data_IF_904672437883
#
_entry.id   IF_904672437883
#
_cell.length_a   1.000
_cell.length_b   1.000
_cell.length_c   1.000
_cell.angle_alpha   90.00
_cell.angle_beta   90.00
_cell.angle_gamma   90.00
#
_symmetry.space_group_name_H-M   'P 1'
#
loop_
_entity.id
_entity.type
_entity.pdbx_description
1 polymer ?
#
# COMPACT_ATOMS: atom_id res chain seq x y z
N UNK A 1 -18.25 -12.83 0.57
CA UNK A 1 -18.80 -11.27 0.50
C UNK A 1 -19.31 -10.72 1.87
N UNK A 2 -19.14 -11.62 2.91
CA UNK A 2 -20.48 -10.92 4.32
C UNK A 2 -19.96 -9.44 4.30
N UNK A 3 -18.76 -8.67 4.06
CA UNK A 3 -18.54 -7.15 4.25
C UNK A 3 -19.40 -6.15 3.88
N UNK A 4 -19.76 -6.32 2.85
CA UNK A 4 -20.52 -5.35 2.02
C UNK A 4 -21.67 -5.90 1.49
N UNK A 5 -22.39 -7.20 1.67
CA UNK A 5 -23.60 -7.46 1.20
C UNK A 5 -24.52 -6.75 1.28
N UNK A 6 -24.66 -6.24 2.16
CA UNK A 6 -25.93 -5.60 3.03
C UNK A 6 -25.70 -3.77 1.98
N UNK A 7 -24.74 -3.50 1.54
CA UNK A 7 -25.16 -2.67 0.85
C UNK A 7 -25.51 -2.33 -0.95
N UNK A 8 -25.80 -3.73 -0.92
CA UNK A 8 -26.02 -3.88 -2.23
C UNK A 8 -27.33 -4.71 -2.38
N UNK A 9 -28.37 -4.19 -3.13
CA UNK A 9 -29.87 -4.37 -3.12
C UNK A 9 -29.75 -5.44 -4.46
N UNK A 10 -30.09 -6.55 -4.95
CA UNK A 10 -30.88 -7.02 -5.81
C UNK A 10 -31.94 -6.86 -6.26
N UNK A 11 -32.07 -6.10 -7.94
CA UNK A 11 -33.21 -5.49 -8.41
C UNK A 11 -33.16 -6.01 -10.29
N UNK A 12 -34.28 -7.45 -10.15
CA UNK A 12 -33.80 -8.36 -11.10
C UNK A 12 -32.42 -8.35 -11.32
N UNK A 13 -31.49 -8.36 -12.67
CA UNK A 13 -30.85 -9.64 -12.82
C UNK A 13 -29.34 -8.59 -12.45
N UNK A 14 -29.81 -7.46 -12.43
CA UNK A 14 -28.63 -6.31 -11.71
C UNK A 14 -28.53 -6.28 -10.00
N UNK A 15 -27.26 -5.56 -9.62
CA UNK A 15 -26.97 -5.03 -8.20
C UNK A 15 -27.03 -3.29 -8.04
N UNK A 16 -28.05 -2.98 -7.24
CA UNK A 16 -27.78 -1.73 -7.00
C UNK A 16 -27.11 -1.03 -5.82
N UNK A 17 -26.27 -0.57 -5.42
CA UNK A 17 -25.44 -0.33 -4.38
C UNK A 17 -25.98 0.78 -3.76
N UNK A 18 -26.43 0.68 -2.45
CA UNK A 18 -27.23 1.33 -1.68
C UNK A 18 -26.45 2.28 -0.54
N UNK A 19 -25.38 1.92 0.04
CA UNK A 19 -24.28 1.61 0.50
C UNK A 19 -23.33 3.49 0.62
N UNK A 20 -22.77 3.99 1.44
CA UNK A 20 -21.78 4.92 1.42
C UNK A 20 -21.39 5.60 0.04
N UNK A 21 -20.95 6.31 -0.64
CA UNK A 21 -20.59 6.81 -1.78
C UNK A 21 -18.79 7.67 -1.18
N UNK A 22 -17.85 7.68 -2.09
CA UNK A 22 -16.68 8.41 -1.67
C UNK A 22 -16.45 8.92 -3.13
N UNK A 23 -16.25 10.06 -3.21
CA UNK A 23 -15.92 11.21 -4.68
C UNK A 23 -14.41 12.07 -3.85
N UNK A 24 -13.84 12.06 -4.76
CA UNK A 24 -12.51 13.11 -4.68
C UNK A 24 -12.66 14.23 -5.99
N UNK A 25 -12.51 14.52 -5.12
CA UNK A 25 -12.08 16.36 -5.81
C UNK A 25 -10.64 16.33 -6.74
N UNK A 26 -10.10 15.21 -7.29
CA UNK A 26 -9.08 14.71 -8.15
C UNK A 26 -9.64 14.62 -9.48
N UNK A 27 -8.96 14.88 -10.70
CA UNK A 27 -9.23 14.17 -12.00
C UNK A 27 -8.51 12.90 -12.00
N UNK A 28 -9.48 11.94 -12.63
CA UNK A 28 -9.36 10.59 -13.33
C UNK A 28 -7.87 10.52 -13.35
N UNK A 29 -6.97 11.04 -14.13
CA UNK A 29 -6.03 11.37 -14.51
C UNK A 29 -4.78 11.41 -13.36
N UNK A 30 -4.92 12.27 -12.18
CA UNK A 30 -4.53 12.30 -11.01
C UNK A 30 -4.34 10.89 -10.17
N UNK A 31 -5.89 10.42 -10.64
CA UNK A 31 -5.82 9.18 -9.33
C UNK A 31 -5.22 8.19 -9.99
N UNK A 32 -5.06 8.03 -11.19
CA UNK A 32 -4.42 6.74 -12.28
C UNK A 32 -3.02 7.32 -11.65
N UNK A 33 -2.36 8.61 -12.23
CA UNK A 33 -1.06 8.45 -11.91
C UNK A 33 -0.56 8.42 -10.71
N UNK A 34 -1.27 8.85 -9.35
CA UNK A 34 -1.08 8.39 -7.90
C UNK A 34 -0.97 6.93 -8.14
N UNK A 35 -1.83 6.14 -8.22
CA UNK A 35 -2.22 4.50 -8.46
C UNK A 35 -1.04 3.85 -8.60
N UNK A 36 -1.04 4.76 -10.07
CA UNK A 36 0.78 4.11 -10.69
C UNK A 36 2.03 4.27 -9.57
N UNK A 37 2.33 5.84 -9.21
CA UNK A 37 3.06 5.90 -8.56
C UNK A 37 3.34 5.06 -6.99
N UNK A 38 2.68 4.85 -6.16
CA UNK A 38 2.44 4.10 -5.36
C UNK A 38 2.49 2.59 -5.47
N UNK A 39 1.79 2.31 -6.42
CA UNK A 39 2.51 0.72 -7.25
C UNK A 39 3.84 0.82 -7.56
N UNK A 40 4.18 1.56 -8.14
CA UNK A 40 5.92 1.94 -8.61
C UNK A 40 7.19 1.57 -7.45
N UNK A 41 6.11 2.38 -6.44
CA UNK A 41 6.80 2.82 -5.09
C UNK A 41 6.91 1.31 -4.36
N UNK A 42 6.09 0.96 -4.09
CA UNK A 42 5.98 -0.40 -3.37
C UNK A 42 6.45 -1.47 -3.72
N UNK A 43 6.69 -1.73 -5.57
CA UNK A 43 7.22 -2.46 -5.88
C UNK A 43 8.88 -2.49 -5.98
N UNK A 44 9.06 -1.08 -5.84
CA UNK A 44 10.68 -0.78 -6.08
C UNK A 44 11.12 -1.47 -4.46
N UNK A 45 10.54 -1.37 -3.45
CA UNK A 45 10.27 -1.80 -1.95
C UNK A 45 10.56 -3.12 -2.16
N UNK A 46 9.39 -4.26 -2.50
CA UNK A 46 9.51 -5.06 -2.30
C UNK A 46 11.15 -6.15 -3.20
N UNK A 47 11.65 -5.03 -4.25
CA UNK A 47 12.49 -5.86 -5.18
C UNK A 47 14.04 -4.93 -4.21
N UNK A 48 13.66 -4.48 -3.40
CA UNK A 48 14.89 -3.91 -2.55
C UNK A 48 15.20 -5.08 -1.34
N UNK A 49 13.46 -5.41 -0.88
CA UNK A 49 13.03 -6.41 0.26
C UNK A 49 14.12 -7.94 -0.20
N UNK A 50 13.74 -7.83 -1.39
CA UNK A 50 14.21 -9.28 -1.41
C UNK A 50 15.93 -9.36 -2.09
N UNK A 51 16.17 -8.25 -2.38
CA UNK A 51 17.72 -7.99 -2.49
C UNK A 51 18.88 -8.34 -0.95
N UNK A 52 18.09 -7.23 -0.52
CA UNK A 52 18.65 -7.55 0.62
C UNK A 52 18.53 -8.94 1.76
N UNK A 53 17.68 -9.66 1.40
CA UNK A 53 17.15 -11.43 2.09
C UNK A 53 18.73 -12.16 1.71
N UNK A 54 19.01 -11.33 0.30
CA UNK A 54 20.21 -12.20 -0.33
C UNK A 54 21.72 -11.96 0.00
N UNK A 55 21.51 -10.47 1.11
CA UNK A 55 22.79 -10.14 1.56
C UNK A 55 23.29 -11.59 2.96
N UNK A 56 22.13 -12.71 3.53
CA UNK A 56 22.49 -13.06 4.64
C UNK A 56 23.70 -12.95 5.07
N UNK A 57 23.13 -11.44 5.71
CA UNK A 57 24.34 -10.93 6.93
C UNK A 57 23.48 -11.59 8.26
N UNK A 58 24.61 -11.44 9.45
CA UNK A 58 24.59 -12.02 10.72
C UNK A 58 22.88 -11.08 11.32
N UNK A 59 23.35 -10.11 11.53
CA UNK A 59 22.20 -8.93 11.47
C UNK A 59 20.79 -9.87 11.36
N UNK A 60 20.63 -10.33 10.06
CA UNK A 60 19.22 -10.92 9.65
C UNK A 60 19.11 -12.22 9.92
N UNK A 61 19.71 -13.07 10.70
CA UNK A 61 19.61 -14.12 11.64
C UNK A 61 18.98 -13.89 13.26
N UNK A 62 19.01 -12.80 13.45
CA UNK A 62 19.00 -12.21 14.92
C UNK A 62 17.36 -11.97 14.80
N UNK A 63 16.60 -12.92 15.20
CA UNK A 63 15.36 -12.60 15.81
C UNK A 63 14.39 -11.46 15.74
N UNK A 64 14.62 -10.43 16.23
CA UNK A 64 14.15 -9.66 16.77
C UNK A 64 14.29 -8.29 15.23
N UNK A 65 15.93 -8.52 15.12
CA UNK A 65 15.93 -7.39 13.90
C UNK A 65 15.23 -8.35 12.12
N UNK A 66 15.45 -9.97 12.35
CA UNK A 66 14.58 -10.42 11.38
C UNK A 66 12.95 -10.53 10.89
N UNK A 67 12.68 -10.81 12.59
CA UNK A 67 11.03 -10.22 12.25
C UNK A 67 10.15 -9.75 11.94
N UNK A 68 10.72 -8.66 12.31
CA UNK A 68 9.78 -7.12 11.89
C UNK A 68 10.25 -6.90 10.30
N UNK A 69 11.23 -7.65 9.88
CA UNK A 69 11.86 -7.21 8.43
C UNK A 69 11.05 -8.29 7.66
N UNK A 70 11.00 -10.02 7.76
CA UNK A 70 10.35 -10.56 6.98
C UNK A 70 8.90 -10.20 7.28
N UNK A 71 8.17 -9.72 8.28
CA UNK A 71 6.58 -9.11 8.02
C UNK A 71 6.31 -7.66 7.11
N UNK A 72 7.09 -7.30 6.67
CA UNK A 72 7.57 -5.87 5.49
C UNK A 72 7.09 -6.62 4.52
N UNK A 73 7.02 -8.00 4.47
CA UNK A 73 6.72 -8.51 2.51
C UNK A 73 5.02 -8.37 2.51
N UNK A 74 4.35 -8.41 3.71
CA UNK A 74 2.81 -8.63 4.10
C UNK A 74 1.93 -6.81 3.36
N UNK A 75 2.89 -5.95 4.53
CA UNK A 75 1.60 -4.59 3.89
C UNK A 75 2.57 -4.08 2.28
N UNK A 76 3.36 -4.70 1.74
CA UNK A 76 4.21 -4.30 0.59
C UNK A 76 3.21 -4.69 -0.58
N UNK A 77 3.14 -6.05 -0.17
CA UNK A 77 2.29 -6.80 -1.20
C UNK A 77 0.67 -6.45 -1.45
N UNK A 78 0.07 -6.06 -0.17
CA UNK A 78 -1.10 -5.38 0.06
C UNK A 78 -1.47 -4.22 -0.35
N UNK A 79 0.04 -3.12 -0.10
CA UNK A 79 0.10 -1.91 -0.63
C UNK A 79 0.13 -1.97 -2.83
N UNK A 80 0.52 -3.28 -3.11
CA UNK A 80 0.60 -3.03 -4.52
C UNK A 80 -0.95 -3.47 -4.98
N UNK A 81 -1.54 -4.87 -4.42
CA UNK A 81 -3.23 -5.01 -4.54
C UNK A 81 -3.62 -3.64 -4.48
N UNK A 82 -3.55 -3.13 -3.48
CA UNK A 82 -4.48 -1.51 -3.43
C UNK A 82 -4.29 -0.89 -4.41
N UNK A 83 -2.71 -0.34 -4.72
CA UNK A 83 -2.81 0.93 -6.28
C UNK A 83 -3.11 -0.04 -7.31
N UNK A 84 -3.14 -1.14 -7.36
CA UNK A 84 -3.32 -1.79 -8.87
C UNK A 84 -5.03 -1.03 -8.63
N UNK A 85 -5.63 -1.94 -7.33
CA UNK A 85 -7.36 -1.86 -7.61
C UNK A 85 -7.58 -0.32 -7.69
N UNK A 86 -7.29 0.59 -7.52
CA UNK A 86 -7.20 1.90 -7.71
C UNK A 86 -6.44 2.40 -9.14
N UNK A 87 -5.95 1.65 -9.72
CA UNK A 87 -5.96 2.12 -10.99
C UNK A 87 -6.99 1.37 -12.27
N UNK A 88 -7.67 -0.24 -11.78
CA UNK A 88 -8.32 -0.31 -12.72
C UNK A 88 -9.36 -0.20 -12.61
N UNK A 89 -10.01 1.29 -11.26
CA UNK A 89 -10.72 1.42 -11.05
C UNK A 89 -10.95 2.75 -12.10
N UNK A 90 -9.70 3.62 -12.20
CA UNK A 90 -9.93 4.72 -12.95
C UNK A 90 -9.82 4.61 -14.56
N UNK A 91 -9.31 2.92 -15.03
CA UNK A 91 -9.19 2.43 -16.43
C UNK A 91 -11.02 2.22 -16.46
N UNK A 92 -11.99 2.10 -15.37
CA UNK A 92 -13.33 1.59 -15.74
C UNK A 92 -13.79 2.91 -16.06
N UNK A 93 -13.54 3.66 -15.37
CA UNK A 93 -14.23 5.23 -15.81
C UNK A 93 -13.71 5.59 -17.28
N UNK A 94 -12.15 5.38 -17.23
CA UNK A 94 -12.20 5.89 -18.60
C UNK A 94 -13.00 4.78 -19.64
N UNK A 95 -12.86 4.18 -19.71
CA UNK A 95 -13.96 3.05 -20.60
C UNK A 95 -15.52 2.18 -20.02
N UNK A 96 -16.27 2.40 -21.16
CA UNK A 96 -17.32 2.12 -21.03
C UNK A 96 -17.50 0.83 -20.41
N UNK A 97 -16.82 -0.03 -19.52
CA UNK A 97 -16.64 -1.09 -19.69
C UNK A 97 -18.38 -1.95 -18.90
N UNK A 98 -19.22 -2.62 -19.27
CA UNK A 98 -20.25 -3.15 -18.51
C UNK A 98 -20.14 -3.82 -17.26
N UNK A 99 -20.52 -2.92 -16.13
CA UNK A 99 -20.48 -3.11 -14.58
C UNK A 99 -22.05 -3.63 -14.36
N UNK A 100 -21.84 -4.99 -13.88
CA UNK A 100 -23.02 -5.57 -13.04
C UNK A 100 -23.33 -4.95 -12.02
N UNK A 101 -23.42 -3.90 -11.52
CA UNK A 101 -23.62 -3.26 -10.51
C UNK A 101 -24.32 -1.74 -11.05
N UNK A 102 -25.24 -1.36 -11.15
CA UNK A 102 -26.09 0.01 -11.67
C UNK A 102 -25.35 0.66 -10.99
N UNK A 103 -24.75 1.78 -11.85
CA UNK A 103 -24.52 3.11 -10.78
C UNK A 103 -25.14 4.16 -11.04
N UNK A 104 -25.75 4.67 -9.60
CA UNK A 104 -26.81 6.15 -10.55
C UNK A 104 -25.97 7.16 -10.59
N UNK A 105 -26.80 7.71 -12.12
CA UNK A 105 -26.46 9.19 -12.80
C UNK A 105 -25.43 9.92 -11.48
N UNK A 106 -25.97 9.96 -10.45
CA UNK A 106 -25.94 11.36 -9.47
C UNK A 106 -24.80 10.61 -8.76
N UNK A 107 -23.85 9.47 -9.15
CA UNK A 107 -22.54 9.21 -8.29
C UNK A 107 -21.97 8.21 -9.31
N UNK A 108 -21.79 8.78 -10.73
CA UNK A 108 -20.80 8.51 -12.01
C UNK A 108 -19.39 9.16 -11.63
N UNK A 109 -18.76 8.59 -11.20
CA UNK A 109 -17.22 8.79 -10.44
C UNK A 109 -16.99 8.62 -8.75
N UNK A 110 -17.74 7.94 -8.42
CA UNK A 110 -17.69 7.97 -6.95
C UNK A 110 -17.11 6.16 -6.89
N UNK A 111 -16.30 6.16 -5.66
CA UNK A 111 -16.26 4.76 -5.46
C UNK A 111 -17.03 4.53 -4.38
N UNK A 112 -17.57 3.41 -4.64
CA UNK A 112 -18.18 2.70 -3.35
C UNK A 112 -17.42 2.14 -2.22
N UNK A 113 -18.23 1.73 -0.94
CA UNK A 113 -17.51 1.65 0.15
C UNK A 113 -16.03 0.64 -0.04
N UNK A 114 -16.58 -0.44 -0.67
CA UNK A 114 -15.48 -2.11 -0.73
C UNK A 114 -14.49 -1.16 -1.55
N UNK A 115 -14.49 -0.16 -2.57
CA UNK A 115 -13.48 0.18 -3.87
C UNK A 115 -12.44 1.68 -2.64
N UNK A 116 -12.86 2.21 -2.29
CA UNK A 116 -12.55 3.18 -1.39
C UNK A 116 -11.13 2.43 -0.55
N UNK A 117 -11.98 1.64 0.32
CA UNK A 117 -11.55 0.68 1.41
C UNK A 117 -10.16 -0.07 0.70
N UNK A 118 -9.87 -0.45 -0.63
CA UNK A 118 -9.09 -1.58 -1.06
C UNK A 118 -8.45 -0.37 -1.97
N UNK A 119 -8.88 0.71 -2.58
CA UNK A 119 -8.11 1.09 -3.22
C UNK A 119 -7.47 2.86 -2.65
N UNK A 120 -7.47 2.85 -1.51
CA UNK A 120 -7.55 4.43 -1.25
C UNK A 120 -7.10 3.73 0.41
N UNK A 121 -7.76 3.36 1.17
CA UNK A 121 -7.37 2.93 2.97
C UNK A 121 -6.36 2.12 3.17
N UNK A 122 -6.44 1.14 2.27
CA UNK A 122 -5.71 -0.23 2.29
C UNK A 122 -4.37 0.84 2.02
N UNK A 123 -3.98 1.17 0.89
CA UNK A 123 -2.39 1.76 0.78
C UNK A 123 -1.89 2.83 1.84
N UNK A 124 -2.60 3.37 2.51
CA UNK A 124 -2.48 4.35 3.67
C UNK A 124 -2.18 3.31 5.09
N UNK A 125 -2.65 2.47 4.92
CA UNK A 125 -2.20 1.36 6.29
C UNK A 125 -0.84 0.68 6.03
N UNK A 126 -1.31 0.41 4.53
CA UNK A 126 -0.08 -0.20 4.45
C UNK A 126 1.44 0.08 4.44
N UNK A 127 1.30 1.43 3.97
CA UNK A 127 2.53 2.63 4.12
C UNK A 127 3.00 2.95 5.40
N UNK A 128 1.60 3.18 6.33
CA UNK A 128 2.39 3.00 7.63
C UNK A 128 3.07 1.81 8.26
N UNK A 129 2.38 0.81 7.82
CA UNK A 129 3.10 -0.54 8.24
C UNK A 129 4.95 -0.86 8.19
N UNK A 130 4.71 -0.41 6.82
CA UNK A 130 6.44 -0.19 6.00
C UNK A 130 7.20 0.47 6.78
N UNK A 131 6.95 1.99 7.32
CA UNK A 131 7.36 2.76 7.78
C UNK A 131 7.69 2.52 9.77
N UNK A 132 6.62 2.15 10.01
CA UNK A 132 7.14 1.51 11.31
C UNK A 132 8.24 0.55 11.91
N UNK A 133 7.90 -0.56 10.66
CA UNK A 133 8.83 -1.85 10.17
C UNK A 133 9.80 -1.70 10.18
N UNK A 134 10.42 -0.70 9.57
CA UNK A 134 11.52 -0.51 8.67
C UNK A 134 12.10 0.43 9.50
N UNK A 135 11.56 1.62 10.39
CA UNK A 135 12.22 1.91 11.11
C UNK A 135 12.52 1.43 12.35
N UNK A 136 12.02 0.25 12.73
CA UNK A 136 12.12 -0.87 13.72
C UNK A 136 13.26 -1.73 13.72
N UNK A 137 13.10 -2.09 12.44
CA UNK A 137 14.76 -2.74 11.75
C UNK A 137 15.88 -2.49 11.60
N UNK A 138 15.75 -0.93 10.69
CA UNK A 138 16.86 -0.33 11.07
C UNK A 138 17.18 0.32 12.26
N UNK A 139 16.97 0.90 13.11
CA UNK A 139 17.16 1.06 14.73
C UNK A 139 18.19 -0.24 15.41
N UNK A 140 17.22 -1.76 15.24
CA UNK A 140 17.55 -2.62 15.99
C UNK A 140 18.79 -3.14 15.29
N UNK A 141 18.87 -2.84 14.10
CA UNK A 141 19.98 -3.66 13.44
C UNK A 141 21.64 -2.42 13.41
N UNK A 142 21.09 -1.22 13.64
CA UNK A 142 22.01 -0.03 13.77
C UNK A 142 22.58 -0.65 15.29
N UNK A 143 21.86 -0.72 16.63
CA UNK A 143 22.22 -1.14 17.71
C UNK A 143 23.13 -2.42 17.68
N UNK A 144 22.79 -3.39 16.85
CA UNK A 144 23.53 -4.87 16.08
C UNK A 144 24.73 -4.34 15.99
N UNK A 145 25.46 -3.47 15.01
CA UNK A 145 26.19 -3.34 14.04
C UNK A 145 27.12 -2.17 15.53
N UNK A 146 26.64 -1.48 16.39
CA UNK A 146 27.06 -0.90 17.65
C UNK A 146 27.92 -1.99 18.59
N UNK A 147 27.45 -2.85 18.69
CA UNK A 147 28.00 -4.10 19.56
C UNK A 147 28.90 -4.74 19.38
N UNK A 148 28.67 -5.35 17.75
CA UNK A 148 29.94 -6.10 17.60
C UNK A 148 30.85 -5.56 16.29
N UNK A 149 31.17 -4.53 16.67
CA UNK A 149 31.97 -3.56 15.18
C UNK A 149 33.36 -4.44 15.06
N UNK A 150 33.68 -4.89 15.51
CA UNK A 150 35.17 -5.89 15.60
C UNK A 150 35.32 -7.21 15.04
N UNK A 151 33.86 -7.84 14.77
CA UNK A 151 33.67 -9.33 14.49
C UNK A 151 32.86 -9.49 13.27
N UNK A 152 32.27 -8.25 12.63
CA UNK A 152 31.41 -8.36 11.51
C UNK A 152 31.95 -7.84 10.16
N UNK A 153 30.98 -8.70 9.26
CA UNK A 153 31.58 -8.19 7.54
C UNK A 153 31.03 -6.99 7.37
N UNK A 154 31.43 -5.82 8.02
CA UNK A 154 31.34 -4.58 8.30
C UNK A 154 30.21 -4.13 6.37
N UNK A 155 30.72 -4.75 5.50
CA UNK A 155 30.26 -4.27 4.23
C UNK A 155 29.00 -4.92 4.28
N UNK A 156 28.46 -6.53 4.28
CA UNK A 156 27.25 -7.30 4.24
C UNK A 156 25.79 -6.44 5.32
N UNK A 157 26.47 -6.06 6.85
CA UNK A 157 26.09 -5.29 7.47
C UNK A 157 25.18 -3.71 7.00
N UNK A 158 26.31 -3.28 6.72
CA UNK A 158 25.80 -1.76 5.95
C UNK A 158 25.25 -1.57 4.59
N UNK A 159 25.21 -2.47 4.08
CA UNK A 159 24.43 -2.95 2.86
C UNK A 159 22.80 -3.39 3.29
N UNK A 160 22.86 -4.22 4.14
CA UNK A 160 21.52 -4.97 4.89
C UNK A 160 20.89 -3.11 5.37
N UNK A 161 21.62 -2.36 6.22
CA UNK A 161 21.30 -1.08 6.91
C UNK A 161 20.72 -0.25 5.65
N UNK A 162 21.33 -0.16 4.68
CA UNK A 162 21.15 0.83 3.47
C UNK A 162 19.80 0.77 3.11
N UNK A 163 19.80 -0.93 2.58
CA UNK A 163 18.39 -1.21 2.22
C UNK A 163 17.11 -1.19 3.38
N UNK A 164 17.39 -1.62 4.68
CA UNK A 164 16.15 -1.21 5.23
C UNK A 164 15.99 0.57 5.38
N UNK A 165 16.89 1.65 5.57
CA UNK A 165 16.75 2.96 5.41
C UNK A 165 16.05 3.15 3.89
N UNK A 166 16.26 2.57 3.00
CA UNK A 166 15.46 3.05 1.68
C UNK A 166 14.22 2.50 1.84
N UNK A 167 14.19 0.83 2.37
CA UNK A 167 12.69 0.47 2.51
C UNK A 167 12.08 1.77 3.45
N UNK A 168 12.50 2.05 3.94
CA UNK A 168 11.60 2.94 5.30
C UNK A 168 11.43 4.61 4.77
N UNK A 169 12.37 5.06 3.72
CA UNK A 169 12.39 6.21 3.67
C UNK A 169 11.09 6.04 2.32
N UNK A 170 11.31 4.69 1.43
CA UNK A 170 10.24 4.64 0.63
C UNK A 170 8.51 4.29 1.01
N UNK A 171 8.93 3.81 1.93
CA UNK A 171 7.37 3.53 3.03
C UNK A 171 7.02 5.07 3.29
N UNK A 172 7.56 6.00 3.85
CA UNK A 172 7.76 7.38 4.38
C UNK A 172 6.98 8.23 3.17
N UNK A 173 7.52 8.17 2.14
CA UNK A 173 7.25 8.72 1.06
C UNK A 173 5.86 8.80 0.32
N UNK A 174 5.69 7.34 0.29
CA UNK A 174 4.14 6.81 -0.35
C UNK A 174 3.09 6.83 0.83
N UNK A 175 3.67 6.99 2.43
CA UNK A 175 2.59 7.42 3.83
C UNK A 175 2.03 8.71 3.50
N UNK A 176 3.44 9.77 3.46
CA UNK A 176 2.46 11.28 3.08
C UNK A 176 1.23 11.07 1.58
N UNK A 177 2.35 10.76 0.21
CA UNK A 177 1.38 10.51 -0.76
C UNK A 177 0.07 10.35 -0.36
N UNK A 178 -0.06 9.11 -0.03
CA UNK A 178 -1.36 8.29 0.34
C UNK A 178 -2.54 9.14 1.43
N UNK A 179 -1.61 9.69 2.25
CA UNK A 179 -2.43 10.89 3.68
C UNK A 179 -2.95 11.52 3.01
N UNK A 180 -2.48 12.57 1.67
CA UNK A 180 -2.74 13.43 1.16
C UNK A 180 -3.81 12.83 0.28
N UNK A 181 -3.74 12.28 -0.71
CA UNK A 181 -4.73 11.87 -1.32
C UNK A 181 -6.10 11.20 -0.67
N UNK A 182 -5.89 10.65 0.49
CA UNK A 182 -7.31 9.69 1.47
C UNK A 182 -7.75 11.43 1.85
N UNK A 183 -7.00 12.54 2.04
CA UNK A 183 -7.68 13.59 2.70
C UNK A 183 -8.14 14.58 1.80
N UNK A 184 -8.29 14.04 0.66
CA UNK A 184 -8.77 14.90 -1.03
C UNK A 184 -10.38 13.85 -1.00
N UNK A 185 -10.85 13.09 -0.34
CA UNK A 185 -11.81 11.78 -0.36
C UNK A 185 -12.86 12.65 0.07
N UNK A 186 -14.12 12.75 0.21
CA UNK A 186 -15.12 13.40 0.67
C UNK A 186 -16.25 12.34 0.55
N UNK A 187 -16.75 11.96 1.93
CA UNK A 187 -17.87 11.08 2.04
C UNK A 187 -19.47 11.29 1.43
N UNK A 188 -20.34 11.12 0.80
CA UNK A 188 -21.56 11.25 0.66
C UNK A 188 -22.47 10.13 1.04
N UNK A 189 -23.56 10.50 1.89
CA UNK A 189 -25.34 9.25 1.70
C UNK A 189 -25.60 9.43 0.37
#
# INVERSE_FOLDING_TARGET
MKKYGNDYRQRGEKFEYTGKWYGSSLSVKELKRHALNNTVLMAAALVIYFASLMLNNEGSRIFWILLPYMVVVFPVSYGIMGGASLFLFCRQQEGKAHSQVVIPEKHIGHMTCAQYEKGVRRPVRCSIAITVLGLFTSVANLIFLLKDFENLIFTRELLFEAATVMILALGSVNTAQNWQIKAKFTNFE
#
